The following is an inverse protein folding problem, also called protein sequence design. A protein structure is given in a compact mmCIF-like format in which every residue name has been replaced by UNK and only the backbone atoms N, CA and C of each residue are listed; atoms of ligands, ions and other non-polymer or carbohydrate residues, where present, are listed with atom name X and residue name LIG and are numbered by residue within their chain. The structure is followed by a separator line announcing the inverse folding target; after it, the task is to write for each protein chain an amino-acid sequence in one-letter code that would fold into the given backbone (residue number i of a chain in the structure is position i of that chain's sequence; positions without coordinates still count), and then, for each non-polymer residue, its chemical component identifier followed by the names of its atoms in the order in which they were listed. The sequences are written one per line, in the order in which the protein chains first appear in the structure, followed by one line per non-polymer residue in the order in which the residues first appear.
data_IF_615308142287
#
_entry.id   IF_615308142287
#
_cell.length_a   1.000
_cell.length_b   1.000
_cell.length_c   1.000
_cell.angle_alpha   90.00
_cell.angle_beta   90.00
_cell.angle_gamma   90.00
#
_symmetry.space_group_name_H-M   'P 1'
#
loop_
_entity.id
_entity.type
_entity.pdbx_description
1 polymer ?
#
# COMPACT_ATOMS: atom_id res chain seq x y z
N UNK A 1 4.22 -20.99 2.15
CA UNK A 1 3.11 -20.34 1.95
C UNK A 1 2.37 -19.66 0.77
N UNK A 2 2.69 -18.62 0.28
CA UNK A 2 2.54 -17.93 -1.27
C UNK A 2 2.07 -18.08 -2.30
N UNK A 3 3.42 -19.77 -2.70
CA UNK A 3 3.38 -20.47 -3.71
C UNK A 3 1.91 -21.36 -4.07
N UNK A 4 1.55 -21.77 -2.83
CA UNK A 4 0.35 -22.54 -2.47
C UNK A 4 -1.10 -21.74 -2.80
N UNK A 5 -0.73 -20.61 -2.38
CA UNK A 5 -2.36 -19.90 -2.56
C UNK A 5 -1.87 -19.37 -3.98
N UNK A 6 -0.98 -19.02 -4.69
CA UNK A 6 -0.81 -18.68 -6.13
C UNK A 6 -1.69 -19.95 -7.10
N UNK A 7 -0.97 -21.24 -6.67
CA UNK A 7 -1.41 -22.31 -7.10
C UNK A 7 -2.83 -22.60 -7.14
N UNK A 8 -3.66 -22.34 -5.88
CA UNK A 8 -4.76 -22.52 -5.59
C UNK A 8 -5.51 -21.45 -6.41
N UNK A 9 -5.37 -19.97 -6.51
CA UNK A 9 -6.03 -19.51 -7.62
C UNK A 9 -5.77 -19.20 -9.16
N UNK A 10 -5.00 -19.94 -9.39
CA UNK A 10 -4.52 -20.26 -10.72
C UNK A 10 -5.29 -21.22 -11.04
N UNK A 11 -5.62 -22.50 -10.14
CA UNK A 11 -6.81 -23.40 -10.43
C UNK A 11 -7.87 -22.99 -10.80
N UNK A 12 -8.30 -22.28 -9.57
CA UNK A 12 -9.67 -21.43 -9.41
C UNK A 12 -10.21 -20.91 -10.84
N UNK A 13 -9.42 -20.10 -11.17
CA UNK A 13 -9.20 -19.11 -12.42
C UNK A 13 -9.46 -20.06 -13.95
N UNK A 14 -8.33 -21.32 -14.08
CA UNK A 14 -8.53 -22.29 -14.84
C UNK A 14 -10.16 -22.86 -14.63
N UNK A 15 -10.59 -23.12 -13.67
CA UNK A 15 -12.02 -23.92 -13.93
C UNK A 15 -13.38 -23.03 -13.51
N UNK A 16 -13.16 -21.84 -13.84
CA UNK A 16 -13.70 -21.30 -13.86
C UNK A 16 -14.80 -20.54 -12.99
N UNK A 17 -14.07 -21.09 -11.42
CA UNK A 17 -15.13 -21.11 -10.58
C UNK A 17 -15.24 -19.51 -9.97
N UNK A 18 -13.79 -18.62 -10.03
CA UNK A 18 -13.79 -17.53 -10.14
C UNK A 18 -13.08 -16.70 -10.96
N UNK A 19 -14.64 -15.51 -11.30
CA UNK A 19 -14.69 -14.29 -12.42
C UNK A 19 -14.18 -13.39 -11.34
N UNK A 20 -12.99 -12.71 -11.11
CA UNK A 20 -12.82 -11.73 -11.03
C UNK A 20 -13.41 -10.45 -11.10
N UNK A 21 -13.80 -9.56 -10.30
CA UNK A 21 -15.33 -8.77 -10.39
C UNK A 21 -14.22 -7.75 -11.58
N UNK A 22 -15.05 -6.84 -12.51
CA UNK A 22 -14.71 -5.71 -13.06
C UNK A 22 -14.15 -4.56 -11.91
N UNK A 23 -12.51 -3.96 -12.49
CA UNK A 23 -12.50 -3.17 -11.07
C UNK A 23 -11.27 -3.17 -10.53
N UNK A 24 -10.92 -4.32 -10.46
CA UNK A 24 -9.44 -4.93 -9.76
C UNK A 24 -8.22 -4.67 -10.18
N UNK A 25 -7.99 -4.69 -12.04
CA UNK A 25 -6.49 -3.94 -12.60
C UNK A 25 -7.23 -2.63 -11.70
N UNK A 26 -7.77 -1.25 -11.98
CA UNK A 26 -7.98 -0.21 -12.04
C UNK A 26 -7.66 0.02 -10.37
N UNK A 27 -7.79 -0.50 -9.16
CA UNK A 27 -7.36 -0.76 -7.92
C UNK A 27 -5.86 -1.22 -7.74
N UNK A 28 -5.34 -1.95 -8.69
CA UNK A 28 -4.22 -2.33 -8.70
C UNK A 28 -3.29 -1.02 -8.76
N UNK A 29 -3.47 -0.71 -10.16
CA UNK A 29 -2.93 0.95 -10.71
C UNK A 29 -3.02 1.84 -9.71
N UNK A 30 -4.17 1.74 -8.65
CA UNK A 30 -4.02 3.40 -8.26
C UNK A 30 -3.36 2.67 -6.99
N UNK A 31 -3.34 1.41 -6.82
CA UNK A 31 -2.55 1.25 -5.46
C UNK A 31 -1.17 0.96 -6.21
N UNK A 32 -0.28 0.75 -7.00
CA UNK A 32 0.62 0.67 -7.34
C UNK A 32 1.42 2.02 -7.10
N UNK A 33 0.32 3.04 -7.99
CA UNK A 33 0.65 4.66 -8.00
C UNK A 33 0.84 5.21 -6.50
N UNK A 34 -0.21 5.23 -5.74
CA UNK A 34 0.22 5.61 -4.24
C UNK A 34 1.43 4.85 -3.82
N UNK A 35 2.07 3.78 -3.87
CA UNK A 35 3.01 2.72 -3.39
C UNK A 35 3.93 3.80 -3.89
N UNK A 36 4.17 3.99 -5.01
CA UNK A 36 5.33 4.58 -5.93
C UNK A 36 5.52 6.35 -5.03
N UNK A 37 4.63 6.88 -5.32
CA UNK A 37 4.46 8.15 -4.33
C UNK A 37 4.90 8.12 -3.26
N UNK A 38 4.19 7.10 -1.92
CA UNK A 38 4.66 7.02 -1.12
C UNK A 38 6.44 6.70 -1.26
N UNK A 39 7.10 5.92 -1.56
CA UNK A 39 8.11 5.06 -1.48
C UNK A 39 9.13 6.55 -2.21
N UNK A 40 8.75 7.33 -3.09
CA UNK A 40 9.24 8.43 -3.39
C UNK A 40 9.39 9.47 -2.44
N UNK A 41 8.37 9.90 -1.47
CA UNK A 41 8.49 10.58 -0.69
C UNK A 41 9.32 10.20 0.59
N UNK A 42 8.96 8.95 1.02
CA UNK A 42 10.10 8.69 2.05
C UNK A 42 11.54 8.59 1.70
N UNK A 43 11.87 8.36 0.08
CA UNK A 43 13.49 8.20 0.23
C UNK A 43 13.59 10.15 0.10
N UNK A 44 12.95 10.93 -0.62
CA UNK A 44 13.52 12.08 -0.20
C UNK A 44 13.41 12.83 1.17
N UNK A 45 12.68 11.76 2.06
CA UNK A 45 12.30 12.14 3.59
C UNK A 45 13.49 11.67 4.57
N UNK A 46 13.82 10.49 4.00
CA UNK A 46 15.14 9.88 4.57
C UNK A 46 16.68 10.68 4.82
N UNK A 47 16.58 11.12 3.18
CA UNK A 47 17.83 11.99 3.37
C UNK A 47 19.56 11.53 3.79
N UNK A 48 20.27 11.98 4.20
CA UNK A 48 21.39 11.59 4.55
C UNK A 48 21.89 10.50 5.82
N UNK A 49 21.72 9.58 5.19
CA UNK A 49 21.73 8.50 6.40
C UNK A 49 22.65 8.57 7.63
N UNK A 50 24.01 9.13 7.04
CA UNK A 50 25.22 9.50 8.42
C UNK A 50 24.60 10.17 9.53
N UNK A 51 23.89 11.28 9.34
CA UNK A 51 23.12 12.15 10.12
C UNK A 51 22.46 11.29 10.80
N UNK A 52 21.44 10.74 10.41
CA UNK A 52 20.64 9.83 11.55
C UNK A 52 20.97 8.64 12.37
N UNK A 53 22.24 8.14 11.99
CA UNK A 53 23.15 6.82 12.53
C UNK A 53 23.86 7.41 13.58
N UNK A 54 24.52 8.84 13.65
CA UNK A 54 24.55 9.61 15.00
C UNK A 54 23.42 10.20 15.69
N UNK A 55 22.21 9.98 15.46
CA UNK A 55 20.97 10.65 16.54
C UNK A 55 21.39 9.34 17.46
N UNK A 56 21.46 10.33 18.97
CA UNK A 56 20.42 9.42 20.01
C UNK A 56 19.16 8.89 20.22
N UNK A 57 19.25 7.86 20.64
CA UNK A 57 18.16 7.05 20.73
C UNK A 57 17.05 7.95 21.02
N UNK A 58 16.53 8.60 21.60
CA UNK A 58 15.32 9.60 21.59
C UNK A 58 15.00 10.07 20.00
N UNK A 59 16.02 10.94 19.64
CA UNK A 59 15.76 11.56 18.17
C UNK A 59 15.77 10.81 17.26
N UNK A 60 16.51 9.42 17.32
CA UNK A 60 16.00 8.03 16.66
C UNK A 60 14.68 7.72 16.36
N UNK A 61 14.10 7.87 17.62
CA UNK A 61 12.73 7.10 17.77
C UNK A 61 11.33 8.34 17.41
N UNK A 62 11.91 9.61 17.39
CA UNK A 62 10.77 10.96 16.98
C UNK A 62 11.18 10.74 15.62
N UNK A 63 12.20 10.78 14.56
CA UNK A 63 12.71 10.81 13.41
C UNK A 63 11.47 9.65 12.83
N UNK A 64 11.76 8.67 12.89
CA UNK A 64 11.21 7.23 12.27
C UNK A 64 9.72 7.49 12.36
N UNK A 65 9.34 7.76 14.03
CA UNK A 65 8.06 8.29 13.99
C UNK A 65 7.33 9.01 12.59
N UNK A 66 8.35 9.88 12.32
CA UNK A 66 7.80 11.08 11.84
C UNK A 66 7.30 10.94 10.50
N UNK A 67 8.77 9.57 9.74
CA UNK A 67 8.66 8.74 8.36
C UNK A 67 7.76 7.87 8.30
N UNK A 68 7.24 7.26 9.53
CA UNK A 68 5.88 6.36 9.52
C UNK A 68 4.59 7.37 9.06
N UNK A 69 4.68 8.19 9.95
CA UNK A 69 3.52 9.05 9.65
C UNK A 69 3.42 9.99 8.14
N UNK A 70 4.48 9.97 8.46
CA UNK A 70 4.72 11.04 6.27
C UNK A 70 4.31 9.74 5.17
N UNK A 71 4.62 8.84 6.04
CA UNK A 71 4.54 7.73 4.82
C UNK A 71 3.36 7.00 4.76
N UNK A 72 2.47 6.87 5.66
CA UNK A 72 0.37 6.89 6.12
C UNK A 72 0.25 8.01 5.26
N UNK A 73 0.44 9.22 5.61
CA UNK A 73 -0.48 10.52 5.18
C UNK A 73 -0.10 10.55 3.73
N UNK A 74 0.64 10.23 3.24
CA UNK A 74 1.32 10.21 1.83
C UNK A 74 0.64 9.26 1.02
N UNK A 75 0.90 7.83 1.69
CA UNK A 75 -0.43 7.09 0.96
C UNK A 75 -1.95 7.12 0.66
N UNK A 76 -1.92 7.52 2.30
CA UNK A 76 -3.92 7.91 1.81
C UNK A 76 -4.38 8.60 1.03
N UNK A 77 -3.37 10.37 1.15
CA UNK A 77 -3.42 11.19 0.50
C UNK A 77 -3.71 11.09 -0.81
N UNK A 78 -2.47 10.05 -1.74
CA UNK A 78 -2.66 9.89 -3.03
C UNK A 78 -3.96 8.99 -3.25
N UNK A 79 -4.00 7.72 -2.12
CA UNK A 79 -5.45 6.88 -2.54
C UNK A 79 -6.65 8.18 -2.75
N UNK A 80 -7.01 8.92 -1.70
CA UNK A 80 -7.66 9.85 -1.89
C UNK A 80 -7.79 10.91 -2.88
N UNK A 81 -7.01 11.20 -2.99
CA UNK A 81 -6.76 12.25 -4.60
C UNK A 81 -7.15 10.89 -6.41
N UNK A 82 -6.75 9.95 -6.21
CA UNK A 82 -6.91 8.70 -7.19
C UNK A 82 -8.70 8.65 -6.78
N UNK A 83 -9.12 9.38 -5.75
CA UNK A 83 -10.91 8.78 -6.02
C UNK A 83 -11.11 7.43 -5.06
N UNK A 84 -10.22 6.89 -4.66
CA UNK A 84 -10.46 5.78 -3.59
C UNK A 84 -11.54 5.51 -2.99
N UNK A 85 -12.68 5.08 -3.46
CA UNK A 85 -13.89 4.99 -2.73
C UNK A 85 -13.59 3.72 -1.97
N UNK A 86 -13.27 3.29 -0.39
CA UNK A 86 -13.07 2.47 0.14
C UNK A 86 -15.01 1.62 0.22
N UNK A 87 -15.75 2.46 0.14
CA UNK A 87 -16.99 1.90 -0.07
C UNK A 87 -17.53 1.44 -1.33
N UNK A 88 -16.78 1.38 -2.53
CA UNK A 88 -17.14 0.77 -3.77
C UNK A 88 -16.78 -0.72 -3.39
N UNK A 89 -15.52 -1.30 -2.51
CA UNK A 89 -15.06 -2.55 -2.36
C UNK A 89 -15.55 -3.16 -1.34
N UNK A 90 -16.11 -2.16 -0.36
CA UNK A 90 -16.60 -2.96 0.71
C UNK A 90 -18.17 -3.67 0.42
N UNK A 91 -18.20 -5.02 -0.12
CA UNK A 91 -18.72 -6.00 -0.06
C UNK A 91 -20.19 -5.58 1.04
N UNK A 92 -21.24 -5.34 1.01
CA UNK A 92 -22.19 -4.98 1.96
C UNK A 92 -22.78 -6.86 1.74
N UNK A 93 -22.60 -7.44 2.39
CA UNK A 93 -23.11 -8.65 3.17
C UNK A 93 -24.94 -8.40 3.18
N UNK A 94 -25.84 -8.40 2.26
CA UNK A 94 -27.43 -8.76 2.32
C UNK A 94 -27.01 -9.49 3.61
N UNK A 95 -27.23 -9.53 4.84
CA UNK A 95 -28.30 -10.36 5.73
C UNK A 95 -29.53 -10.57 5.34
#
# INVERSE_FOLDING_TARGET
ACINAALLYYHLRKANIYQPQPGWLVFIVKLLIALSVMGVALYFAMGDTHLWLNFGLMKRLIFISGLVLLGGVSYFATLLLLGFRPRDYMRRVKT
#
